data_IF_005755467909
#
_entry.id   IF_005755467909
#
_cell.length_a   1.000
_cell.length_b   1.000
_cell.length_c   1.000
_cell.angle_alpha   90.00
_cell.angle_beta   90.00
_cell.angle_gamma   90.00
#
_symmetry.space_group_name_H-M   'P 1'
#
loop_
_entity.id
_entity.type
_entity.pdbx_description
1 polymer ?
#
# COMPACT_ATOMS: atom_id res chain seq x y z
N UNK A 1 5.71 4.11 -15.33
CA UNK A 1 5.25 4.97 -14.70
C UNK A 1 6.81 5.39 -14.06
N UNK A 2 6.22 7.00 -14.13
CA UNK A 2 7.07 7.94 -13.27
C UNK A 2 6.96 7.33 -11.56
N UNK A 3 8.40 7.03 -11.36
CA UNK A 3 8.55 7.00 -9.70
C UNK A 3 8.51 8.68 -8.88
N UNK A 4 7.26 8.86 -8.24
CA UNK A 4 6.90 10.21 -8.12
C UNK A 4 7.69 9.97 -7.06
N UNK A 5 8.19 10.99 -7.18
CA UNK A 5 9.52 11.94 -6.72
C UNK A 5 9.14 12.11 -4.83
N UNK A 6 10.41 11.75 -3.85
CA UNK A 6 10.07 11.73 -2.63
C UNK A 6 9.81 12.95 -2.08
N UNK A 7 8.87 13.64 -2.96
CA UNK A 7 8.08 15.42 -2.31
C UNK A 7 6.89 15.30 -3.20
N UNK A 8 6.17 13.83 -3.10
CA UNK A 8 4.99 14.29 -3.38
C UNK A 8 3.90 15.31 -2.46
N UNK A 9 3.56 16.54 -2.17
CA UNK A 9 3.34 17.78 -1.29
C UNK A 9 2.33 17.18 -0.81
N UNK A 10 1.16 15.88 -0.70
CA UNK A 10 0.39 15.77 -0.28
C UNK A 10 -1.28 16.01 -1.10
N UNK A 11 -0.48 17.05 -2.17
CA UNK A 11 -1.94 18.20 -2.91
C UNK A 11 -3.44 17.06 -3.69
N UNK A 12 -3.90 17.83 -4.10
CA UNK A 12 -5.15 17.09 -4.54
C UNK A 12 -4.97 17.41 -5.86
N UNK A 13 -5.39 17.15 -7.09
CA UNK A 13 -5.11 17.57 -8.45
C UNK A 13 -5.94 18.79 -8.87
N UNK A 14 -6.94 18.92 -7.99
CA UNK A 14 -7.50 20.32 -8.31
C UNK A 14 -6.40 21.33 -7.64
N UNK A 15 -5.31 21.16 -6.73
CA UNK A 15 -4.76 22.22 -6.06
C UNK A 15 -5.51 23.25 -4.69
N UNK A 16 -6.40 22.25 -4.54
CA UNK A 16 -7.47 22.50 -3.30
C UNK A 16 -7.42 22.15 -1.76
N UNK A 17 -6.75 21.07 -1.76
CA UNK A 17 -6.55 19.94 -0.60
C UNK A 17 -5.17 19.97 -0.44
N UNK A 18 -4.62 19.78 0.90
CA UNK A 18 -3.71 18.97 0.76
C UNK A 18 -3.54 18.19 2.27
N UNK A 19 -2.99 16.99 2.45
CA UNK A 19 -2.89 15.56 3.03
C UNK A 19 -1.91 15.42 3.77
N UNK A 20 -1.57 15.35 4.96
CA UNK A 20 -0.46 15.71 5.88
C UNK A 20 -0.62 14.62 7.17
N UNK A 21 0.43 14.18 7.63
CA UNK A 21 0.54 13.20 8.74
C UNK A 21 1.17 14.35 9.87
N UNK A 22 0.64 14.24 11.37
CA UNK A 22 1.12 14.59 12.17
C UNK A 22 0.34 13.72 13.18
N UNK A 23 1.61 13.41 14.86
CA UNK A 23 0.89 12.23 15.60
C UNK A 23 0.86 11.09 15.49
N UNK A 24 1.63 10.29 14.27
CA UNK A 24 0.98 8.94 13.65
C UNK A 24 -0.73 9.13 12.73
N UNK A 25 -1.25 10.42 12.70
CA UNK A 25 -2.77 10.44 11.77
C UNK A 25 -2.66 11.23 11.01
N UNK A 26 -3.49 11.12 10.24
CA UNK A 26 -3.45 11.51 8.48
C UNK A 26 -4.52 12.51 9.01
N UNK A 27 -4.38 13.74 7.99
CA UNK A 27 -5.17 15.10 8.21
C UNK A 27 -5.11 15.93 6.99
N UNK A 28 -6.36 16.52 6.55
CA UNK A 28 -6.59 17.20 5.67
C UNK A 28 -6.62 18.84 5.81
N UNK A 29 -5.94 19.60 4.61
CA UNK A 29 -6.08 21.06 4.71
C UNK A 29 -6.79 21.71 3.18
N UNK A 30 -7.47 22.49 3.91
CA UNK A 30 -8.18 22.89 2.77
C UNK A 30 -7.52 24.46 2.62
N UNK A 31 -6.66 24.29 1.16
CA UNK A 31 -6.11 25.61 0.99
C UNK A 31 -6.62 26.64 0.83
N UNK A 32 -7.73 27.37 0.42
CA UNK A 32 -8.80 28.40 0.49
C UNK A 32 -9.13 28.80 1.38
N UNK A 33 -9.44 28.54 2.34
CA UNK A 33 -9.75 28.83 3.64
C UNK A 33 -8.65 28.16 5.08
N UNK A 34 -7.09 27.88 4.52
CA UNK A 34 -6.77 27.13 5.58
C UNK A 34 -6.94 26.31 6.58
N UNK A 35 -8.57 25.86 6.56
CA UNK A 35 -9.22 25.15 7.44
C UNK A 35 -8.46 23.68 7.30
N UNK A 36 -8.46 23.13 8.74
CA UNK A 36 -7.69 21.68 9.00
C UNK A 36 -8.69 21.11 9.52
N UNK A 37 -8.52 19.89 9.03
CA UNK A 37 -9.59 18.33 9.56
C UNK A 37 -8.67 17.32 9.71
N UNK A 38 -8.70 16.82 11.42
CA UNK A 38 -8.24 15.30 11.57
C UNK A 38 -8.83 13.97 10.92
N UNK A 39 -9.15 13.19 10.04
CA UNK A 39 -9.17 12.11 9.30
C UNK A 39 -9.23 10.92 10.11
N UNK A 40 -8.35 10.95 11.32
CA UNK A 40 -7.97 9.43 11.75
C UNK A 40 -7.38 9.59 12.98
N UNK A 41 -7.53 8.45 13.83
CA UNK A 41 -7.65 9.22 15.49
C UNK A 41 -6.68 7.78 16.22
N UNK A 42 -6.41 6.74 15.22
CA UNK A 42 -5.97 5.38 16.32
C UNK A 42 -4.26 4.72 15.59
N UNK A 43 -3.52 6.44 15.03
CA UNK A 43 -2.55 6.45 14.76
C UNK A 43 -1.67 6.36 16.15
N UNK A 44 -0.38 4.75 16.22
CA UNK A 44 0.80 5.09 17.08
C UNK A 44 1.84 4.61 16.25
N UNK A 45 2.83 4.58 17.01
CA UNK A 45 4.33 4.11 16.54
C UNK A 45 4.16 2.98 15.49
N UNK A 46 3.49 2.05 16.19
CA UNK A 46 2.93 0.99 15.13
C UNK A 46 2.37 0.84 14.44
N UNK A 47 1.44 1.85 14.08
CA UNK A 47 0.34 2.11 13.18
C UNK A 47 -0.08 3.24 12.91
N UNK A 48 0.75 3.68 11.95
CA UNK A 48 1.13 4.82 11.63
C UNK A 48 1.29 5.21 9.78
N UNK A 49 0.23 6.38 9.45
CA UNK A 49 0.26 6.79 8.36
C UNK A 49 1.50 7.58 7.75
N UNK A 50 2.59 7.89 8.78
CA UNK A 50 3.68 9.14 8.47
C UNK A 50 5.10 7.56 8.65
N UNK A 51 5.75 7.96 7.39
CA UNK A 51 6.76 7.07 7.07
C UNK A 51 8.24 7.84 6.98
N UNK A 52 9.19 7.36 7.98
CA UNK A 52 10.17 8.44 8.35
C UNK A 52 10.67 8.53 9.20
N UNK A 53 11.94 9.21 9.77
CA UNK A 53 12.32 9.61 10.83
C UNK A 53 12.14 11.13 11.52
N UNK A 54 11.09 11.58 11.10
CA UNK A 54 10.89 12.95 11.61
C UNK A 54 10.33 12.91 13.09
N UNK A 55 10.83 14.51 13.76
CA UNK A 55 9.57 14.25 14.73
C UNK A 55 7.82 14.05 14.29
N UNK A 56 7.16 13.40 15.06
CA UNK A 56 5.72 12.79 14.59
C UNK A 56 5.21 14.24 15.05
N UNK A 57 5.28 15.55 15.93
CA UNK A 57 4.78 16.45 16.20
C UNK A 57 4.65 17.29 14.88
N UNK A 58 5.39 17.16 14.41
CA UNK A 58 5.07 18.31 12.84
C UNK A 58 4.96 17.89 12.19
N UNK A 59 4.10 18.42 11.12
CA UNK A 59 3.54 18.10 10.04
C UNK A 59 4.25 17.35 8.68
N UNK A 60 3.83 16.01 8.77
CA UNK A 60 5.00 15.85 7.42
C UNK A 60 3.87 15.36 6.19
N UNK A 61 4.38 15.99 4.92
CA UNK A 61 3.43 15.46 3.82
C UNK A 61 3.33 14.00 4.23
N UNK A 62 2.04 13.53 3.40
CA UNK A 62 2.03 12.31 2.96
C UNK A 62 1.65 12.25 1.67
N UNK A 63 2.20 10.81 0.99
CA UNK A 63 1.89 10.42 -0.05
C UNK A 63 0.37 9.61 -0.46
N UNK A 64 -0.38 10.18 -0.56
CA UNK A 64 -1.63 10.06 -1.01
C UNK A 64 -1.80 10.05 -2.24
N UNK A 65 -3.00 8.40 -2.97
CA UNK A 65 -3.40 8.47 -4.37
C UNK A 65 -4.49 8.98 -4.39
N UNK A 66 -4.41 10.15 -5.08
CA UNK A 66 -5.50 11.09 -5.65
C UNK A 66 -6.40 10.61 -6.08
N UNK A 67 -8.45 10.78 -6.47
CA UNK A 67 -8.72 10.33 -7.94
C UNK A 67 -8.65 11.76 -8.41
N UNK A 68 -9.40 11.19 -9.57
CA UNK A 68 -8.69 12.98 -10.56
C UNK A 68 -9.83 13.71 -10.24
N UNK A 69 -11.31 13.02 -9.86
CA UNK A 69 -11.90 14.19 -9.40
C UNK A 69 -11.79 15.15 -8.34
N UNK A 70 -10.67 15.02 -7.46
CA UNK A 70 -10.23 15.46 -6.01
C UNK A 70 -11.41 15.46 -4.88
N UNK A 71 -12.10 14.12 -4.74
CA UNK A 71 -12.86 14.33 -3.43
C UNK A 71 -12.76 13.09 -3.05
N UNK A 72 -11.73 12.07 -3.58
CA UNK A 72 -11.07 11.00 -2.81
C UNK A 72 -10.14 10.57 -3.39
N UNK A 73 -9.12 10.26 -2.35
CA UNK A 73 -7.98 9.44 -2.16
C UNK A 73 -7.39 8.70 -1.58
N UNK A 74 -6.90 7.26 -1.68
CA UNK A 74 -6.42 6.57 -0.46
C UNK A 74 -5.47 6.83 -0.16
N UNK A 75 -4.95 6.21 0.77
CA UNK A 75 -3.26 5.80 1.65
C UNK A 75 -3.29 4.51 2.19
N UNK A 76 -1.84 4.19 1.91
CA UNK A 76 -0.98 2.80 2.83
C UNK A 76 -1.29 3.26 4.16
N UNK A 77 -1.17 2.61 4.97
CA UNK A 77 -0.66 2.51 6.05
C UNK A 77 0.02 1.14 7.07
N UNK A 78 1.14 0.87 7.33
CA UNK A 78 1.71 -0.17 7.77
C UNK A 78 1.53 -0.59 9.13
N UNK A 79 1.15 -1.26 9.34
CA UNK A 79 0.85 -2.23 10.79
C UNK A 79 2.05 -2.81 11.30
N UNK A 80 2.57 -2.24 12.56
CA UNK A 80 3.63 -3.02 12.81
C UNK A 80 3.59 -3.70 14.27
N UNK A 81 2.39 -4.13 14.98
CA UNK A 81 1.86 -4.14 16.28
C UNK A 81 2.13 -5.63 16.41
N UNK A 82 2.78 -5.88 17.58
CA UNK A 82 3.59 -7.05 17.76
C UNK A 82 4.59 -7.45 17.26
N UNK A 83 5.06 -6.81 15.84
CA UNK A 83 6.29 -7.03 15.67
C UNK A 83 7.56 -7.28 16.50
N UNK A 84 8.07 -8.13 16.67
CA UNK A 84 9.49 -8.17 17.26
C UNK A 84 10.36 -7.14 17.19
N UNK A 85 11.37 -6.51 18.45
CA UNK A 85 12.24 -5.88 18.20
C UNK A 85 13.47 -6.47 18.31
N UNK A 86 14.34 -6.05 17.52
CA UNK A 86 15.55 -5.86 17.22
C UNK A 86 16.67 -4.65 17.82
N UNK A 87 17.55 -4.58 18.86
CA UNK A 87 18.62 -4.37 19.39
C UNK A 87 19.58 -3.59 18.27
N UNK A 88 19.32 -2.09 18.12
CA UNK A 88 20.57 -1.77 17.13
C UNK A 88 21.77 -1.10 18.12
N UNK A 89 22.81 -0.56 17.56
CA UNK A 89 24.01 0.20 18.09
C UNK A 89 24.31 1.14 16.57
N UNK A 90 24.35 2.30 17.53
CA UNK A 90 24.97 3.48 16.47
C UNK A 90 25.75 4.08 16.84
N UNK A 91 27.30 3.58 16.92
CA UNK A 91 28.34 4.16 16.78
C UNK A 91 29.00 5.72 16.31
N UNK A 92 28.23 5.87 15.35
CA UNK A 92 28.85 7.35 14.37
C UNK A 92 29.01 8.63 15.59
N UNK A 93 28.85 8.54 16.99
CA UNK A 93 28.31 9.35 18.23
C UNK A 93 29.46 9.20 18.77
N UNK A 94 30.04 10.11 19.49
CA UNK A 94 30.98 9.89 20.04
C UNK A 94 31.21 8.70 21.86
N UNK A 95 29.64 8.41 21.77
CA UNK A 95 29.39 7.04 22.37
C UNK A 95 28.15 6.29 21.88
N UNK A 96 28.24 5.14 22.07
CA UNK A 96 27.70 4.54 21.46
C UNK A 96 26.15 4.42 22.06
N UNK A 97 25.10 4.80 20.77
CA UNK A 97 23.77 4.25 21.54
C UNK A 97 22.88 3.37 20.98
N UNK A 98 22.56 2.82 22.06
CA UNK A 98 21.40 1.54 22.07
C UNK A 98 19.98 2.28 21.64
N UNK A 99 19.17 1.73 20.60
CA UNK A 99 18.04 1.61 20.29
C UNK A 99 17.00 0.81 19.34
N UNK A 100 15.95 0.20 19.70
CA UNK A 100 15.35 -0.71 19.15
C UNK A 100 14.56 -0.30 18.15
N UNK A 101 14.30 -1.75 17.45
CA UNK A 101 13.30 -0.79 16.17
C UNK A 101 12.99 -2.47 15.56
N UNK A 102 11.69 -2.26 15.37
CA UNK A 102 10.48 -2.71 15.10
C UNK A 102 11.61 -3.87 13.52
N UNK A 103 11.56 -5.57 13.98
CA UNK A 103 12.02 -5.74 12.56
C UNK A 103 11.07 -7.55 12.37
N UNK A 104 11.25 -7.35 11.21
CA UNK A 104 10.85 -9.20 10.94
C UNK A 104 11.52 -10.18 10.70
N UNK A 105 12.21 -11.03 11.56
CA UNK A 105 12.90 -12.27 11.34
C UNK A 105 12.63 -13.33 10.77
N UNK A 106 13.17 -14.42 9.98
CA UNK A 106 13.04 -14.99 9.82
C UNK A 106 12.79 -16.77 10.71
N UNK A 107 11.67 -17.35 10.53
CA UNK A 107 10.82 -17.71 11.89
C UNK A 107 9.68 -17.11 12.30
N UNK A 108 9.38 -15.80 12.16
CA UNK A 108 8.80 -14.91 12.99
C UNK A 108 7.54 -15.28 12.22
N UNK A 109 5.94 -15.48 13.30
CA UNK A 109 4.93 -15.52 12.97
C UNK A 109 3.93 -13.84 12.44
N UNK A 110 4.34 -12.92 13.39
CA UNK A 110 3.71 -11.99 13.37
C UNK A 110 4.73 -11.02 12.33
N UNK A 111 4.35 -10.58 11.19
CA UNK A 111 5.00 -9.65 10.31
C UNK A 111 4.04 -8.84 10.15
N UNK A 112 5.24 -7.42 9.27
CA UNK A 112 4.42 -6.56 9.13
C UNK A 112 3.36 -6.57 8.10
N UNK A 113 2.58 -5.84 8.13
CA UNK A 113 1.43 -5.92 7.06
C UNK A 113 0.54 -4.61 6.36
N UNK A 114 0.38 -4.31 5.51
CA UNK A 114 0.05 -3.01 4.90
C UNK A 114 -1.62 -3.30 4.44
N UNK A 115 -2.08 -1.81 5.47
CA UNK A 115 -3.83 -1.60 5.12
C UNK A 115 -3.77 -0.51 4.23
N UNK A 116 -5.46 -0.77 3.62
CA UNK A 116 -5.47 0.46 2.51
C UNK A 116 -6.60 1.29 2.96
N UNK A 117 -6.53 2.40 3.04
CA UNK A 117 -8.09 3.32 3.64
C UNK A 117 -8.12 3.99 2.36
N UNK A 118 -9.63 3.76 2.20
CA UNK A 118 -9.84 5.01 1.11
C UNK A 118 -10.34 6.28 2.01
N UNK A 119 -10.53 7.10 1.54
CA UNK A 119 -10.84 8.77 2.38
C UNK A 119 -11.83 9.31 1.15
N UNK A 120 -12.89 9.93 1.82
CA UNK A 120 -13.59 10.95 1.21
C UNK A 120 -13.81 12.23 1.58
N UNK A 121 -13.06 13.34 0.93
CA UNK A 121 -12.89 14.72 1.29
C UNK A 121 -14.09 15.75 1.54
N UNK A 122 -15.35 15.35 1.07
CA UNK A 122 -16.63 15.96 1.76
C UNK A 122 -17.03 15.37 2.90
N UNK A 123 -17.39 14.34 2.92
CA UNK A 123 -17.88 13.68 4.17
C UNK A 123 -16.78 13.36 5.38
N UNK A 124 -15.37 13.71 5.45
CA UNK A 124 -14.69 13.78 5.74
C UNK A 124 -14.37 11.62 6.52
N UNK A 125 -15.21 10.78 5.85
CA UNK A 125 -15.08 9.98 6.31
C UNK A 125 -13.76 8.67 5.98
N UNK A 126 -13.44 7.72 6.51
CA UNK A 126 -12.38 6.72 6.12
C UNK A 126 -13.31 5.28 5.96
N UNK A 127 -13.04 4.40 4.74
CA UNK A 127 -12.95 3.27 4.76
C UNK A 127 -12.19 2.36 4.79
N UNK A 128 -11.69 1.66 5.03
CA UNK A 128 -10.61 0.52 5.40
C UNK A 128 -11.12 -0.82 4.37
N UNK A 129 -10.11 -1.20 3.25
CA UNK A 129 -10.41 -1.76 2.28
C UNK A 129 -9.60 -3.10 2.85
N UNK A 130 -10.72 -4.43 2.70
CA UNK A 130 -10.33 -5.68 3.07
C UNK A 130 -9.40 -6.61 2.21
N UNK A 131 -8.15 -6.20 2.02
CA UNK A 131 -7.81 -7.04 0.89
C UNK A 131 -6.69 -7.88 1.91
N UNK A 132 -6.85 -8.11 3.49
CA UNK A 132 -6.35 -9.32 4.01
C UNK A 132 -6.70 -10.72 3.57
N UNK A 133 -5.50 -11.88 3.54
CA UNK A 133 -6.58 -13.44 3.09
C UNK A 133 -5.49 -14.20 4.39
N UNK A 134 -4.71 -13.55 3.90
CA UNK A 134 -3.10 -14.35 5.34
C UNK A 134 -2.89 -13.51 6.09
N UNK A 135 -2.43 -14.37 7.50
CA UNK A 135 -1.30 -13.62 8.56
C UNK A 135 -0.56 -12.93 8.48
N UNK A 136 0.69 -13.10 7.34
CA UNK A 136 2.12 -13.15 6.69
C UNK A 136 1.89 -12.30 5.48
N UNK A 137 0.98 -11.80 4.54
CA UNK A 137 0.88 -11.32 3.88
C UNK A 137 1.23 -10.42 3.56
N UNK A 138 2.35 -10.33 1.75
CA UNK A 138 2.82 -9.24 1.11
C UNK A 138 2.03 -8.98 0.52
N UNK A 139 1.95 -7.84 0.18
CA UNK A 139 1.10 -6.96 -0.61
C UNK A 139 2.20 -5.92 -1.47
N UNK A 140 1.39 -5.81 -2.51
CA UNK A 140 2.20 -4.75 -3.47
C UNK A 140 1.08 -4.14 -4.49
N UNK A 141 1.17 -3.06 -4.85
CA UNK A 141 -0.05 -2.36 -5.77
C UNK A 141 0.79 -2.56 -7.44
N UNK A 142 0.10 -3.17 -7.91
CA UNK A 142 0.53 -3.01 -9.50
C UNK A 142 0.41 -1.94 -10.55
N UNK A 143 -1.15 -1.32 -10.54
CA UNK A 143 -1.74 -0.36 -10.51
C UNK A 143 -3.24 0.40 -10.16
N UNK A 144 -2.66 1.76 -10.42
CA UNK A 144 -4.08 2.11 -10.09
C UNK A 144 -4.73 3.03 -10.96
N UNK A 145 -5.90 3.01 -10.82
CA UNK A 145 -7.11 3.54 -12.20
C UNK A 145 -7.92 4.39 -11.37
N UNK A 146 -7.48 5.48 -10.80
CA UNK A 146 -8.54 6.30 -9.98
C UNK A 146 -9.86 6.78 -10.73
N UNK A 147 -9.59 6.68 -12.44
CA UNK A 147 -10.53 7.51 -12.65
C UNK A 147 -12.34 6.32 -12.97
N UNK A 148 -11.39 5.45 -12.95
CA UNK A 148 -12.42 3.97 -12.93
C UNK A 148 -12.69 3.03 -11.51
N UNK A 149 -12.30 3.75 -10.36
CA UNK A 149 -12.39 3.62 -8.89
C UNK A 149 -11.57 2.15 -9.04
N UNK A 150 -10.55 1.82 -9.70
CA UNK A 150 -10.10 0.71 -9.75
C UNK A 150 -8.65 0.55 -9.59
N UNK A 151 -7.93 -0.64 -8.53
CA UNK A 151 -6.69 -0.43 -7.81
C UNK A 151 -6.38 -2.04 -8.31
N UNK A 152 -5.38 -2.49 -8.98
CA UNK A 152 -4.70 -3.87 -9.19
C UNK A 152 -3.70 -4.07 -8.02
N UNK A 153 -4.02 -4.74 -7.09
CA UNK A 153 -2.79 -5.40 -6.47
C UNK A 153 -2.36 -6.60 -6.71
N UNK A 154 -1.42 -7.14 -6.20
CA UNK A 154 -0.51 -8.56 -5.82
C UNK A 154 -0.59 -8.80 -4.13
N UNK A 155 -1.41 -9.71 -4.17
CA UNK A 155 -0.93 -10.60 -2.49
C UNK A 155 -0.31 -11.93 -2.37
N UNK A 156 0.53 -11.87 -1.74
CA UNK A 156 1.24 -13.48 -1.79
C UNK A 156 1.44 -13.42 -0.43
N UNK A 157 2.13 -15.04 0.51
CA UNK A 157 2.45 -15.70 1.29
C UNK A 157 3.71 -14.76 1.30
N UNK A 158 3.98 -15.19 2.31
CA UNK A 158 5.69 -14.55 2.76
C UNK A 158 6.59 -16.18 2.23
N UNK A 159 5.80 -17.28 2.48
CA UNK A 159 6.81 -18.27 1.45
C UNK A 159 6.65 -18.25 -0.28
N UNK A 160 6.00 -16.85 -0.93
CA UNK A 160 5.97 -16.90 -2.22
C UNK A 160 5.47 -18.41 -2.87
N UNK A 161 4.55 -18.98 -2.07
CA UNK A 161 4.15 -20.39 -2.63
C UNK A 161 2.54 -20.42 -3.20
N UNK A 162 2.79 -19.16 -2.51
CA UNK A 162 0.80 -18.97 -2.81
C UNK A 162 0.47 -17.63 -3.53
N UNK A 163 0.23 -16.84 -4.70
CA UNK A 163 0.38 -15.44 -5.45
C UNK A 163 -1.11 -15.00 -5.50
N UNK A 164 -1.44 -13.88 -5.29
CA UNK A 164 -2.82 -13.34 -5.85
C UNK A 164 -3.27 -12.41 -6.90
N UNK A 165 -3.38 -12.21 -7.95
CA UNK A 165 -3.59 -10.92 -8.59
C UNK A 165 -5.09 -10.18 -8.12
N UNK A 166 -5.27 -8.93 -7.53
CA UNK A 166 -6.66 -9.00 -7.35
C UNK A 166 -7.02 -7.21 -7.96
N UNK A 167 -8.23 -7.03 -8.20
CA UNK A 167 -9.23 -6.11 -9.15
C UNK A 167 -9.86 -5.51 -7.49
N UNK A 168 -9.46 -4.60 -7.54
CA UNK A 168 -10.57 -3.96 -6.02
C UNK A 168 -10.87 -3.15 -6.83
N UNK A 169 -12.41 -2.79 -5.81
CA UNK A 169 -13.35 -1.84 -6.36
C UNK A 169 -12.93 -0.52 -5.56
N UNK A 170 -12.27 0.24 -5.27
CA UNK A 170 -12.37 1.59 -4.53
C UNK A 170 -13.49 2.03 -4.21
N UNK A 171 -14.60 2.12 -5.10
CA UNK A 171 -16.10 2.72 -4.33
C UNK A 171 -16.21 1.54 -3.76
N UNK A 172 -17.04 0.32 -3.88
CA UNK A 172 -17.34 -0.53 -2.86
C UNK A 172 -16.38 -1.09 -1.99
N UNK A 173 -15.15 -1.29 -2.16
CA UNK A 173 -14.12 -2.00 -1.42
C UNK A 173 -14.38 -3.41 -1.56
N UNK A 174 -14.97 -3.99 -2.62
CA UNK A 174 -14.56 -5.21 -3.07
C UNK A 174 -13.20 -5.71 -3.59
N UNK A 175 -13.64 -6.75 -3.32
CA UNK A 175 -12.03 -7.35 -3.90
C UNK A 175 -12.45 -8.85 -4.17
N UNK A 176 -11.95 -8.90 -5.92
CA UNK A 176 -11.83 -9.69 -6.93
C UNK A 176 -10.76 -10.55 -6.94
N UNK A 177 -10.00 -11.63 -7.12
CA UNK A 177 -9.24 -12.56 -7.69
C UNK A 177 -9.12 -12.69 -9.29
N UNK A 178 -8.74 -11.88 -9.83
CA UNK A 178 -8.30 -12.19 -11.06
C UNK A 178 -6.97 -13.02 -11.46
N UNK A 179 -5.99 -13.43 -10.70
CA UNK A 179 -5.36 -14.66 -10.97
C UNK A 179 -4.92 -15.50 -10.09
N UNK A 180 -4.69 -16.24 -9.92
CA UNK A 180 -4.26 -16.85 -8.54
C UNK A 180 -3.38 -18.45 -9.35
N UNK A 181 -2.11 -18.33 -8.55
CA UNK A 181 -1.08 -18.97 -9.24
C UNK A 181 -0.37 -19.89 -7.43
N UNK A 182 -0.20 -21.06 -7.85
CA UNK A 182 0.87 -21.76 -6.90
C UNK A 182 2.02 -22.22 -7.41
N UNK A 183 2.65 -22.33 -6.59
CA UNK A 183 4.60 -22.86 -6.57
C UNK A 183 4.56 -23.60 -5.53
N UNK A 184 5.27 -24.93 -5.90
CA UNK A 184 6.32 -25.52 -5.25
C UNK A 184 7.43 -25.98 -5.92
N UNK A 185 8.50 -25.55 -4.91
CA UNK A 185 8.41 -24.89 -3.70
C UNK A 185 8.03 -23.39 -3.24
N UNK A 186 7.80 -22.57 -4.66
CA UNK A 186 7.73 -21.26 -4.82
C UNK A 186 7.63 -20.82 -5.85
N UNK A 187 6.98 -19.14 -6.24
CA UNK A 187 6.48 -18.95 -7.55
C UNK A 187 8.10 -17.94 -7.22
N UNK A 188 8.94 -17.87 -8.73
CA UNK A 188 9.61 -17.20 -9.11
C UNK A 188 9.40 -15.67 -9.34
N UNK A 189 8.91 -15.53 -8.74
CA UNK A 189 8.09 -13.69 -8.35
C UNK A 189 9.11 -12.66 -8.58
N UNK A 190 10.99 -12.57 -8.68
CA UNK A 190 11.83 -11.82 -9.41
C UNK A 190 11.68 -11.55 -10.92
N UNK A 191 10.99 -12.63 -11.43
CA UNK A 191 10.77 -13.20 -13.49
C UNK A 191 8.98 -12.35 -13.53
N UNK A 192 8.55 -12.56 -12.17
CA UNK A 192 7.08 -12.45 -12.24
C UNK A 192 6.84 -10.96 -12.69
N UNK A 193 5.90 -10.72 -14.04
CA UNK A 193 5.71 -9.62 -14.87
C UNK A 193 4.23 -9.48 -15.15
N UNK A 194 3.71 -8.51 -15.23
CA UNK A 194 1.74 -8.32 -15.54
C UNK A 194 2.31 -6.82 -15.79
N UNK A 195 1.45 -6.85 -16.99
CA UNK A 195 1.43 -5.94 -18.56
C UNK A 195 -0.39 -5.70 -18.05
N UNK A 196 -0.59 -4.66 -18.23
CA UNK A 196 -2.01 -4.47 -18.44
C UNK A 196 -1.96 -4.01 -19.77
N UNK A 197 -3.07 -4.32 -20.76
CA UNK A 197 -3.68 -3.84 -22.45
C UNK A 197 -5.00 -3.97 -22.59
N UNK A 198 -5.14 -3.05 -23.42
CA UNK A 198 -6.44 -2.77 -23.69
C UNK A 198 -7.67 -2.15 -23.29
N UNK A 199 -6.79 -0.96 -22.36
CA UNK A 199 -7.50 -0.38 -21.63
C UNK A 199 -8.01 -0.89 -20.50
N UNK A 200 -7.17 -2.12 -19.85
CA UNK A 200 -7.12 -2.74 -18.61
C UNK A 200 -8.09 -3.72 -18.89
N UNK A 201 -8.35 -3.92 -19.80
CA UNK A 201 -9.67 -5.28 -20.66
C UNK A 201 -8.62 -6.15 -20.53
N UNK A 202 -7.57 -6.42 -20.49
CA UNK A 202 -6.84 -7.69 -20.86
C UNK A 202 -5.40 -7.61 -20.53
N UNK A 203 -5.43 -8.88 -19.44
CA UNK A 203 -3.67 -8.86 -18.59
C UNK A 203 -2.82 -9.68 -19.42
N UNK A 204 -1.67 -9.23 -19.68
CA UNK A 204 -0.25 -10.44 -19.76
C UNK A 204 0.27 -10.40 -18.29
N UNK A 205 0.23 -11.73 -18.43
CA UNK A 205 0.54 -12.62 -16.72
C UNK A 205 1.71 -13.46 -17.43
N UNK A 206 3.35 -13.13 -17.38
CA UNK A 206 4.52 -14.41 -16.89
C UNK A 206 4.53 -15.10 -16.11
N UNK A 207 4.87 -16.12 -16.33
CA UNK A 207 4.92 -17.38 -15.13
C UNK A 207 5.27 -19.03 -15.63
N UNK A 208 5.89 -19.24 -14.71
CA UNK A 208 6.76 -20.64 -14.99
C UNK A 208 5.37 -21.78 -14.55
N UNK A 209 4.36 -21.52 -14.17
CA UNK A 209 2.93 -22.47 -13.80
C UNK A 209 3.57 -23.93 -14.53
N UNK A 210 4.08 -23.91 -15.98
CA UNK A 210 4.02 -25.19 -16.96
C UNK A 210 5.43 -25.67 -16.83
N UNK A 211 6.27 -25.38 -15.64
CA UNK A 211 7.71 -25.98 -16.07
C UNK A 211 8.72 -24.72 -16.73
N UNK A 212 8.16 -23.46 -17.29
CA UNK A 212 8.89 -22.93 -18.27
C UNK A 212 8.12 -21.37 -17.99
N UNK A 213 9.00 -20.96 -18.40
CA UNK A 213 8.14 -19.36 -18.54
C UNK A 213 7.72 -18.53 -19.67
N UNK A 214 6.64 -18.82 -19.03
CA UNK A 214 5.58 -18.11 -20.74
C UNK A 214 4.26 -16.88 -19.96
N UNK A 215 3.92 -16.54 -21.33
CA UNK A 215 3.01 -15.35 -21.12
C UNK A 215 1.29 -16.34 -21.14
N UNK A 216 0.60 -15.68 -20.32
CA UNK A 216 -0.71 -16.10 -19.76
C UNK A 216 -1.53 -15.06 -20.33
N UNK A 217 -2.57 -14.56 -21.08
CA UNK A 217 -3.36 -14.17 -21.63
C UNK A 217 -4.58 -13.73 -20.56
N UNK A 218 -4.72 -13.43 -19.52
CA UNK A 218 -6.06 -12.97 -19.40
C UNK A 218 -7.38 -12.05 -19.48
N UNK A 219 -8.48 -12.19 -19.82
CA UNK A 219 -9.40 -11.31 -19.53
C UNK A 219 -9.54 -10.50 -18.23
N UNK A 220 -10.10 -9.28 -18.30
CA UNK A 220 -10.61 -8.50 -17.29
C UNK A 220 -11.15 -9.66 -16.12
N UNK A 221 -11.95 -10.53 -16.03
CA UNK A 221 -12.79 -11.17 -15.72
C UNK A 221 -12.01 -12.57 -14.70
N UNK A 222 -10.73 -13.25 -15.51
CA UNK A 222 -9.47 -13.80 -14.82
C UNK A 222 -9.93 -15.07 -15.46
N UNK A 223 -10.39 -14.77 -16.92
CA UNK A 223 -10.86 -16.06 -17.80
C UNK A 223 -9.29 -16.21 -18.90
N UNK A 224 -8.71 -17.39 -18.65
CA UNK A 224 -7.27 -17.50 -19.47
C UNK A 224 -7.68 -17.66 -21.01
#
# INVERSE_FOLDING_TARGET
>A
PPIHGFFDSGMSPDGKYQVFGKNHNAYIRNLEDSTVVQLTFDGTLEFSYMTGWGDVKEEVPLAPVWFEDSKNFYLFRQNSHKVAEISNMNYLKGRPLAYNTQAVLAGDSIVLYDEISLFDVETKTQKKIKIDKWQDQLTRVLHSDTKNNKLFLERRTRRNNILEVCDVNLKTGDVKVIIHEEGDPYIGIELASIHFINNYNDIIWWSERSGYGHFYHYDREGNL
#
